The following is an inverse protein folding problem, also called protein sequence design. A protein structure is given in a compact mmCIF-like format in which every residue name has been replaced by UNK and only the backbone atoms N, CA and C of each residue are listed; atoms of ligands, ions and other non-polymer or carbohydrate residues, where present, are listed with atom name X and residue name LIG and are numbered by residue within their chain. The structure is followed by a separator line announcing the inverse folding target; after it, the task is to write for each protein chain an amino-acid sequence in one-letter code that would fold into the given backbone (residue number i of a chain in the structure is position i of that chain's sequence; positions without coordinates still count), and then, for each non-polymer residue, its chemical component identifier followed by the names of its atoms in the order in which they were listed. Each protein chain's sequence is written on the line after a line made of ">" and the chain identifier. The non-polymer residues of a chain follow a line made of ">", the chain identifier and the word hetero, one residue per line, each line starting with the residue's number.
data_IF_103564877929
#
_entry.id   IF_103564877929
#
_cell.length_a   1.000
_cell.length_b   1.000
_cell.length_c   1.000
_cell.angle_alpha   90.00
_cell.angle_beta   90.00
_cell.angle_gamma   90.00
#
_symmetry.space_group_name_H-M   'P 1'
#
loop_
_entity.id
_entity.type
_entity.pdbx_description
1 polymer ?
#
# COMPACT_ATOMS: atom_id res chain seq x y z
N UNK A 1 -20.99 30.10 43.04
CA UNK A 1 -20.24 29.51 43.48
C UNK A 1 -19.69 28.18 41.93
N UNK A 2 -18.43 27.82 42.37
CA UNK A 2 -17.74 27.36 41.25
C UNK A 2 -18.53 25.75 40.37
N UNK A 3 -18.37 26.28 39.16
CA UNK A 3 -18.66 25.39 37.95
C UNK A 3 -17.16 25.12 37.70
N UNK A 4 -17.46 23.91 38.38
CA UNK A 4 -15.01 23.08 37.97
C UNK A 4 -15.52 22.64 36.63
N UNK A 5 -14.67 23.35 35.92
CA UNK A 5 -14.32 22.83 34.86
C UNK A 5 -13.67 21.27 35.07
N UNK A 6 -14.26 19.92 34.61
CA UNK A 6 -13.64 18.99 34.72
C UNK A 6 -12.91 18.98 33.19
N UNK A 7 -11.73 19.27 32.88
CA UNK A 7 -10.93 18.99 32.09
C UNK A 7 -10.04 17.71 32.55
N UNK A 8 -9.58 16.41 31.50
CA UNK A 8 -9.13 15.91 31.97
C UNK A 8 -7.53 15.18 32.94
N UNK A 9 -8.21 14.59 34.45
CA UNK A 9 -7.35 15.08 35.15
C UNK A 9 -5.54 15.06 34.35
N UNK A 10 -4.74 15.96 35.15
CA UNK A 10 -3.13 15.58 34.76
C UNK A 10 -2.74 14.39 34.20
N UNK A 11 -2.55 13.16 34.88
CA UNK A 11 -1.71 12.01 34.79
C UNK A 11 -2.83 11.27 33.53
N UNK A 12 -3.92 11.44 32.84
CA UNK A 12 -4.63 11.53 31.72
C UNK A 12 -4.08 11.92 30.41
N UNK A 13 -3.96 13.17 30.61
CA UNK A 13 -2.87 13.92 29.55
C UNK A 13 -1.62 13.50 29.18
N UNK A 14 -0.17 13.18 30.23
CA UNK A 14 0.65 12.92 30.33
C UNK A 14 0.72 11.20 29.89
N UNK A 15 -0.05 10.05 30.24
CA UNK A 15 -0.44 9.25 29.33
C UNK A 15 -1.30 9.04 27.94
N UNK A 16 -1.80 9.97 27.55
CA UNK A 16 -2.36 9.95 25.97
C UNK A 16 -0.89 10.59 25.16
N UNK A 17 0.00 11.60 26.02
CA UNK A 17 0.90 12.49 25.42
C UNK A 17 2.43 11.37 25.47
N UNK A 18 2.38 10.17 25.80
CA UNK A 18 2.93 8.94 26.34
C UNK A 18 2.64 8.04 25.04
N UNK A 19 1.64 7.68 24.84
CA UNK A 19 1.60 6.88 23.80
C UNK A 19 1.19 7.06 22.46
N UNK A 20 0.64 8.37 21.98
CA UNK A 20 1.31 9.05 20.87
C UNK A 20 2.43 9.32 20.51
N UNK A 21 4.34 9.60 20.86
CA UNK A 21 4.91 9.45 20.87
C UNK A 21 5.18 7.60 20.65
N UNK A 22 4.96 6.96 21.63
CA UNK A 22 5.13 5.44 20.83
C UNK A 22 4.67 5.09 19.99
N UNK A 23 3.88 5.22 19.27
CA UNK A 23 2.79 5.10 17.77
C UNK A 23 4.07 6.05 17.14
N UNK A 24 4.26 7.15 17.22
CA UNK A 24 5.37 7.59 16.27
C UNK A 24 6.49 7.05 16.37
N UNK A 25 7.22 6.29 17.25
CA UNK A 25 8.35 5.75 17.32
C UNK A 25 8.01 4.52 16.14
N UNK A 26 7.47 3.58 16.35
CA UNK A 26 6.45 2.36 16.04
C UNK A 26 6.58 2.91 14.41
N UNK A 27 5.63 3.97 14.16
CA UNK A 27 5.82 4.30 12.52
C UNK A 27 7.39 4.38 11.56
N UNK A 28 8.36 4.82 12.49
CA UNK A 28 9.44 5.00 12.15
C UNK A 28 10.17 3.02 12.00
N UNK A 29 10.40 3.06 13.01
CA UNK A 29 10.74 1.30 13.30
C UNK A 29 9.79 0.73 12.07
N UNK A 30 8.84 0.56 11.98
CA UNK A 30 8.16 -0.06 10.38
C UNK A 30 8.72 0.59 9.59
N UNK A 31 8.72 1.69 9.22
CA UNK A 31 9.25 2.20 8.24
C UNK A 31 10.57 1.54 7.92
N UNK A 32 11.38 1.76 8.82
CA UNK A 32 13.06 1.15 8.59
C UNK A 32 13.08 -0.06 8.78
N UNK A 33 12.44 -0.92 9.25
CA UNK A 33 12.35 -2.00 9.02
C UNK A 33 11.92 -2.95 7.94
N UNK A 34 11.01 -2.45 6.92
CA UNK A 34 10.86 -2.53 5.68
C UNK A 34 11.71 -2.42 4.58
N UNK A 35 12.57 -0.93 4.44
CA UNK A 35 13.40 -0.53 3.76
C UNK A 35 14.38 -1.74 3.89
N UNK A 36 15.44 -1.36 5.17
CA UNK A 36 16.17 -2.75 5.35
C UNK A 36 15.91 -4.21 5.25
N UNK A 37 14.58 -4.77 5.59
CA UNK A 37 13.92 -6.22 5.24
C UNK A 37 15.08 -6.58 4.38
N UNK A 38 15.70 -6.12 2.58
CA UNK A 38 16.66 -6.80 1.93
C UNK A 38 17.23 -7.19 2.42
N UNK A 39 18.30 -6.63 3.65
CA UNK A 39 19.39 -6.61 4.25
C UNK A 39 19.32 -7.73 5.24
N UNK A 40 18.79 -7.52 5.96
CA UNK A 40 17.61 -8.58 7.02
C UNK A 40 18.03 -9.84 6.40
N UNK A 41 17.93 -10.16 5.07
CA UNK A 41 17.89 -11.46 4.78
C UNK A 41 19.38 -11.92 4.54
N UNK A 42 19.69 -12.88 5.49
CA UNK A 42 21.00 -13.57 4.86
C UNK A 42 21.14 -14.05 3.40
N UNK A 43 22.12 -14.43 3.36
CA UNK A 43 22.35 -14.56 1.78
C UNK A 43 21.95 -15.99 1.52
N UNK A 44 21.16 -16.69 1.52
CA UNK A 44 20.76 -17.93 0.75
C UNK A 44 19.79 -18.95 0.88
N UNK A 45 18.34 -18.51 2.14
CA UNK A 45 17.69 -18.80 2.52
C UNK A 45 16.35 -18.59 1.61
N UNK A 46 15.18 -18.71 0.93
CA UNK A 46 14.27 -18.08 0.36
C UNK A 46 12.93 -18.35 1.32
N UNK A 47 13.55 -18.91 2.50
CA UNK A 47 12.91 -18.84 3.83
C UNK A 47 13.67 -18.02 4.33
N UNK A 48 12.40 -16.68 4.98
CA UNK A 48 12.71 -15.57 5.60
C UNK A 48 13.56 -15.55 6.39
N UNK A 49 14.26 -14.90 6.87
CA UNK A 49 15.67 -14.87 7.94
C UNK A 49 14.70 -14.50 9.52
N UNK A 50 15.30 -15.18 10.37
CA UNK A 50 14.95 -15.72 11.50
C UNK A 50 14.87 -14.26 12.04
N UNK A 51 15.79 -13.09 11.66
CA UNK A 51 15.57 -11.73 12.66
C UNK A 51 14.30 -11.32 12.30
N UNK A 52 13.93 -10.95 10.65
CA UNK A 52 12.48 -10.79 10.51
C UNK A 52 11.45 -11.44 11.12
N UNK A 53 11.24 -12.41 11.64
CA UNK A 53 10.55 -13.08 11.99
C UNK A 53 10.18 -13.14 13.48
N UNK A 54 11.48 -12.38 14.41
CA UNK A 54 11.12 -11.99 15.25
C UNK A 54 11.39 -10.62 15.88
N UNK A 55 11.61 -9.41 14.51
CA UNK A 55 11.64 -8.40 14.72
C UNK A 55 10.09 -7.86 14.42
N UNK A 56 9.20 -8.32 13.58
CA UNK A 56 8.08 -8.00 13.47
C UNK A 56 6.47 -8.40 14.64
N UNK A 57 6.59 -9.45 15.55
CA UNK A 57 5.76 -9.75 16.38
C UNK A 57 6.57 -8.91 17.32
N UNK A 58 7.52 -8.92 17.70
CA UNK A 58 8.43 -7.81 18.81
C UNK A 58 7.77 -6.26 18.99
N UNK A 59 7.57 -5.71 17.69
CA UNK A 59 6.97 -4.91 17.40
C UNK A 59 5.64 -4.39 17.50
N UNK A 60 5.08 -5.64 16.87
CA UNK A 60 3.22 -5.75 17.45
C UNK A 60 3.22 -5.36 18.95
N UNK A 61 4.09 -6.78 19.63
CA UNK A 61 4.16 -6.58 21.14
C UNK A 61 3.93 -5.22 21.71
N UNK A 62 5.36 -4.37 21.31
CA UNK A 62 5.59 -3.30 21.61
C UNK A 62 4.73 -2.38 21.77
N UNK A 63 3.98 -2.20 20.33
CA UNK A 63 2.70 -1.54 20.11
C UNK A 63 1.34 -1.99 20.77
N UNK A 64 1.10 -2.82 20.92
CA UNK A 64 0.20 -3.71 22.21
C UNK A 64 0.02 -3.14 23.28
N UNK A 65 1.34 -3.08 23.63
CA UNK A 65 1.66 -2.69 24.91
C UNK A 65 1.24 -1.18 25.42
N UNK A 66 2.20 -0.48 24.38
CA UNK A 66 2.22 1.06 24.04
C UNK A 66 0.90 1.45 24.02
N UNK A 67 -0.01 0.85 23.03
CA UNK A 67 -1.49 1.38 23.09
C UNK A 67 -2.30 1.05 24.24
N UNK A 68 -1.92 0.07 25.22
CA UNK A 68 -2.67 0.10 25.78
C UNK A 68 -3.94 -1.09 25.74
N UNK A 69 -3.60 -1.96 24.47
CA UNK A 69 -4.45 -3.36 24.32
C UNK A 69 -4.63 -4.43 24.90
N UNK A 70 -3.92 -4.45 25.74
CA UNK A 70 -3.73 -5.66 26.76
C UNK A 70 -4.85 -5.26 27.90
N UNK A 71 -5.04 -3.97 28.22
CA UNK A 71 -5.81 -3.58 29.20
C UNK A 71 -7.05 -3.29 28.61
N UNK A 72 -7.44 -3.12 27.57
CA UNK A 72 -8.60 -3.22 26.73
C UNK A 72 -8.61 -4.21 25.31
N UNK A 73 -8.93 -5.32 25.32
CA UNK A 73 -8.47 -6.24 24.08
C UNK A 73 -9.43 -5.91 22.63
N UNK A 74 -10.86 -4.76 22.76
CA UNK A 74 -11.44 -4.18 22.12
C UNK A 74 -10.56 -2.71 21.04
N UNK A 75 -9.54 -2.52 21.54
CA UNK A 75 -8.28 -1.61 20.70
C UNK A 75 -7.73 -2.65 20.12
N UNK A 76 -7.73 -4.24 19.72
CA UNK A 76 -7.58 -4.87 18.79
C UNK A 76 -8.35 -5.02 17.29
N UNK A 77 -9.26 -4.77 18.02
CA UNK A 77 -10.04 -4.85 16.72
C UNK A 77 -10.23 -3.10 15.92
N UNK A 78 -9.02 -2.77 15.28
CA UNK A 78 -9.28 -1.78 14.73
C UNK A 78 -9.37 -1.53 13.58
N UNK A 79 -9.71 -3.17 12.88
CA UNK A 79 -9.62 -2.66 10.96
C UNK A 79 -10.29 -2.87 10.64
N UNK A 80 -10.81 -2.01 9.44
CA UNK A 80 -12.28 -2.08 8.87
C UNK A 80 -12.47 -3.59 8.59
N UNK A 81 -14.00 -3.53 8.88
CA UNK A 81 -14.81 -4.49 8.17
C UNK A 81 -14.33 -5.42 7.03
N UNK A 82 -14.21 -4.63 5.96
CA UNK A 82 -13.74 -5.07 4.54
C UNK A 82 -12.20 -5.58 4.76
N UNK A 83 -11.33 -5.32 5.32
CA UNK A 83 -10.20 -5.84 5.19
C UNK A 83 -10.24 -6.46 5.86
N UNK A 84 -10.84 -7.16 7.49
CA UNK A 84 -10.95 -8.01 8.06
C UNK A 84 -11.40 -8.94 7.50
N UNK A 85 -12.07 -8.92 6.42
CA UNK A 85 -12.57 -10.42 5.34
C UNK A 85 -11.75 -10.38 4.78
N UNK A 86 -11.12 -9.42 4.21
CA UNK A 86 -9.73 -9.97 3.19
C UNK A 86 -9.05 -10.37 3.59
N UNK A 87 -8.68 -10.51 4.62
CA UNK A 87 -7.17 -11.20 5.44
C UNK A 87 -7.92 -12.63 5.71
N UNK A 88 -9.47 -12.70 6.27
CA UNK A 88 -10.00 -14.22 6.84
C UNK A 88 -10.22 -14.67 5.32
N UNK A 89 -10.34 -14.40 4.25
CA UNK A 89 -10.65 -15.08 3.26
C UNK A 89 -9.08 -15.34 2.73
N UNK A 90 -7.65 -14.67 2.53
CA UNK A 90 -6.56 -14.64 3.04
C UNK A 90 -6.19 -16.04 3.88
N UNK A 91 -6.42 -16.23 4.81
CA UNK A 91 -6.28 -17.07 5.90
C UNK A 91 -7.06 -18.16 5.29
N UNK A 92 -8.35 -18.28 5.52
CA UNK A 92 -8.93 -19.12 5.23
C UNK A 92 -8.30 -20.15 3.35
N UNK A 93 -7.72 -19.49 2.45
CA UNK A 93 -7.55 -19.94 1.70
C UNK A 93 -6.05 -20.99 1.69
N UNK A 94 -5.36 -21.10 3.33
CA UNK A 94 -4.67 -21.97 3.52
C UNK A 94 -5.70 -23.61 3.57
N UNK A 95 -7.05 -23.83 3.28
CA UNK A 95 -7.81 -24.83 3.36
C UNK A 95 -7.37 -25.52 2.34
N UNK A 96 -7.28 -24.57 0.92
CA UNK A 96 -7.06 -25.41 -0.48
C UNK A 96 -5.94 -24.86 -0.89
N UNK A 97 -4.98 -24.09 -0.73
CA UNK A 97 -3.79 -23.76 -0.76
C UNK A 97 -2.65 -24.90 -1.67
N UNK A 98 -2.12 -24.58 -2.38
CA UNK A 98 -1.34 -25.86 -3.34
C UNK A 98 -0.41 -26.26 -2.48
N UNK A 99 0.41 -24.81 -1.22
CA UNK A 99 0.95 -25.17 -0.31
C UNK A 99 1.19 -24.58 0.81
N UNK A 100 -0.46 -24.70 1.56
CA UNK A 100 -0.87 -24.10 2.75
C UNK A 100 0.91 -23.56 3.80
N UNK A 101 1.46 -24.25 4.00
CA UNK A 101 2.53 -23.71 4.64
C UNK A 101 2.86 -22.57 4.32
N UNK A 102 3.35 -21.80 3.05
CA UNK A 102 3.78 -21.17 2.85
C UNK A 102 2.81 -19.95 2.83
N UNK A 103 1.37 -20.42 2.44
CA UNK A 103 0.21 -19.34 2.89
C UNK A 103 0.35 -18.69 4.46
N UNK A 104 0.35 -19.84 5.68
CA UNK A 104 0.10 -19.49 6.60
C UNK A 104 1.56 -18.68 6.95
N UNK A 105 2.34 -18.64 6.59
CA UNK A 105 3.84 -18.45 7.48
C UNK A 105 3.96 -17.04 6.22
N UNK A 106 3.20 -16.68 5.06
CA UNK A 106 3.47 -14.91 4.53
C UNK A 106 2.28 -14.51 4.94
N UNK A 107 1.04 -15.34 5.15
CA UNK A 107 -0.21 -14.92 6.11
C UNK A 107 0.20 -13.52 6.95
N UNK A 108 1.31 -14.40 8.41
CA UNK A 108 1.76 -14.03 9.64
C UNK A 108 1.91 -12.15 9.12
N UNK A 109 3.11 -12.21 8.49
CA UNK A 109 3.38 -11.39 8.65
C UNK A 109 2.58 -9.90 7.80
N UNK A 110 2.03 -10.47 6.75
CA UNK A 110 0.79 -9.59 5.90
C UNK A 110 -0.31 -8.80 6.84
N UNK A 111 -0.87 -9.82 8.35
CA UNK A 111 -1.84 -9.47 9.41
C UNK A 111 -0.96 -8.38 10.27
N UNK A 112 -0.14 -9.16 11.19
CA UNK A 112 1.29 -8.38 12.08
C UNK A 112 1.17 -6.70 11.29
N UNK A 113 1.33 -6.81 9.79
CA UNK A 113 1.59 -5.51 9.32
C UNK A 113 0.55 -4.48 9.33
N UNK A 114 -0.77 -5.25 9.12
CA UNK A 114 -1.65 -4.42 8.78
C UNK A 114 -2.06 -4.09 10.39
N UNK A 115 -2.09 -5.00 11.32
CA UNK A 115 -2.66 -4.69 12.68
C UNK A 115 -1.72 -3.42 13.35
N UNK A 116 -0.36 -3.36 12.98
CA UNK A 116 0.52 -2.23 13.52
C UNK A 116 0.07 -0.76 13.13
N UNK A 117 -0.10 -0.66 11.97
CA UNK A 117 -0.37 0.36 10.93
C UNK A 117 -1.92 0.93 11.30
N UNK A 118 -3.02 -0.18 11.26
CA UNK A 118 -3.52 0.80 12.00
C UNK A 118 -3.78 1.14 13.57
N UNK A 119 -3.62 0.11 14.81
CA UNK A 119 -2.69 0.74 15.72
C UNK A 119 -2.14 1.92 15.85
N UNK A 120 -1.36 2.48 15.44
CA UNK A 120 0.10 3.54 15.35
C UNK A 120 -0.91 4.38 14.61
N UNK A 121 -1.30 4.61 13.86
CA UNK A 121 -2.43 5.65 12.89
C UNK A 121 -3.49 6.28 14.15
N UNK A 122 -4.27 4.86 14.80
CA UNK A 122 -5.44 5.78 15.56
C UNK A 122 -4.40 6.45 17.09
N UNK A 123 -3.44 5.41 17.29
CA UNK A 123 -2.55 6.54 18.50
C UNK A 123 -2.22 7.29 18.26
N UNK A 124 -1.41 7.91 17.37
CA UNK A 124 -0.79 9.00 17.17
C UNK A 124 -1.46 9.93 16.36
N UNK A 125 -2.41 9.91 15.49
CA UNK A 125 -3.25 10.23 14.99
C UNK A 125 -2.86 11.27 13.83
N UNK A 126 -3.74 11.55 13.06
CA UNK A 126 -3.29 11.94 11.19
C UNK A 126 -2.03 12.82 11.16
N UNK A 127 -2.01 14.02 11.82
CA UNK A 127 -1.03 15.28 12.13
C UNK A 127 0.61 14.20 12.03
N UNK A 128 0.41 13.96 13.52
CA UNK A 128 1.90 12.87 13.58
C UNK A 128 2.15 11.86 12.30
N UNK A 129 0.95 10.73 12.54
CA UNK A 129 1.84 10.29 11.11
C UNK A 129 1.95 10.70 9.94
N UNK A 130 1.26 11.94 9.18
CA UNK A 130 1.91 12.51 8.07
C UNK A 130 3.49 12.82 8.16
N UNK A 131 3.64 13.27 9.59
CA UNK A 131 4.82 13.57 9.74
C UNK A 131 5.91 12.84 9.96
N UNK A 132 5.39 11.96 10.26
CA UNK A 132 6.58 10.69 9.84
C UNK A 132 6.86 10.13 8.95
N UNK A 133 5.51 9.73 8.82
CA UNK A 133 5.41 9.12 7.40
C UNK A 133 6.62 10.32 6.04
N UNK A 134 6.48 11.23 5.81
CA UNK A 134 7.03 12.33 5.19
C UNK A 134 8.60 12.33 5.94
N UNK A 135 9.24 12.31 6.67
CA UNK A 135 10.57 12.06 7.35
C UNK A 135 10.82 10.79 6.97
N UNK A 136 9.87 9.53 7.26
CA UNK A 136 10.60 8.40 7.24
C UNK A 136 11.01 8.23 5.75
N UNK A 137 10.28 8.66 5.20
CA UNK A 137 10.22 8.55 3.80
C UNK A 137 11.68 9.38 2.99
N UNK A 138 11.92 10.33 3.34
CA UNK A 138 12.73 11.15 3.50
C UNK A 138 14.25 10.72 3.54
N UNK A 139 14.17 10.00 5.03
CA UNK A 139 15.36 9.30 5.45
C UNK A 139 15.57 8.06 4.42
N UNK A 140 15.28 7.13 4.00
CA UNK A 140 14.46 6.43 2.81
C UNK A 140 15.39 7.14 1.59
N UNK A 141 14.70 8.07 1.62
CA UNK A 141 15.65 8.57 -0.02
C UNK A 141 17.04 9.12 0.19
N UNK A 142 17.61 9.94 1.28
CA UNK A 142 18.69 9.85 2.28
C UNK A 142 19.70 8.58 1.76
N UNK A 143 19.14 7.65 2.44
CA UNK A 143 20.19 5.84 2.46
C UNK A 143 19.78 5.54 0.89
N UNK A 144 19.00 5.72 0.13
CA UNK A 144 19.26 5.14 -1.18
C UNK A 144 20.18 6.02 -1.83
N UNK A 145 20.19 7.24 -1.78
CA UNK A 145 21.31 8.42 -2.79
C UNK A 145 22.49 8.10 -2.23
N UNK A 146 22.71 7.60 -0.62
CA UNK A 146 24.05 6.85 0.12
C UNK A 146 24.00 5.68 -0.39
N UNK A 147 23.52 4.49 -0.57
CA UNK A 147 23.71 3.23 -0.97
C UNK A 147 23.74 3.83 -2.89
N UNK A 148 23.90 4.28 -3.42
CA UNK A 148 24.01 4.55 -4.46
C UNK A 148 25.51 5.31 -5.18
N UNK A 149 25.93 5.99 -4.13
CA UNK A 149 27.12 6.59 -4.07
C UNK A 149 28.10 5.73 -3.55
N UNK A 150 27.80 5.01 -2.36
CA UNK A 150 29.02 4.03 -1.82
C UNK A 150 28.93 2.70 -2.39
N UNK A 151 27.79 2.03 -2.76
CA UNK A 151 28.32 0.94 -3.29
C UNK A 151 27.59 0.69 -4.99
N UNK A 152 28.15 -0.37 -5.66
CA UNK A 152 27.28 -1.01 -6.99
C UNK A 152 26.27 -1.33 -7.00
N UNK A 153 26.05 -1.95 -5.40
CA UNK A 153 24.85 -2.83 -5.70
C UNK A 153 23.50 -1.94 -5.31
N UNK A 154 24.02 -0.52 -5.07
CA UNK A 154 23.12 0.69 -5.02
C UNK A 154 22.29 1.13 -6.55
N UNK A 155 22.54 0.46 -7.59
CA UNK A 155 22.76 0.23 -9.30
C UNK A 155 22.29 -1.35 -9.53
N UNK A 156 21.18 -1.55 -10.76
CA UNK A 156 21.42 -2.88 -11.11
C UNK A 156 22.32 -3.04 -12.10
N UNK A 157 23.23 -4.15 -11.87
CA UNK A 157 24.27 -4.16 -12.41
C UNK A 157 24.20 -5.59 -13.46
N UNK A 158 25.25 -6.11 -14.01
CA UNK A 158 25.27 -7.04 -15.11
C UNK A 158 24.76 -8.45 -15.21
N UNK A 159 25.43 -8.78 -13.89
CA UNK A 159 25.31 -9.75 -12.81
C UNK A 159 23.35 -10.64 -12.55
N UNK A 160 22.35 -9.58 -12.87
CA UNK A 160 21.04 -9.74 -12.64
C UNK A 160 20.62 -10.81 -13.52
N UNK A 161 19.48 -11.17 -13.54
CA UNK A 161 18.60 -12.21 -14.36
C UNK A 161 17.68 -11.27 -15.13
N UNK A 162 17.74 -9.73 -15.31
CA UNK A 162 17.50 -8.76 -16.23
C UNK A 162 18.22 -7.98 -16.82
N UNK A 163 19.23 -8.23 -18.01
CA UNK A 163 19.69 -7.23 -18.71
C UNK A 163 19.27 -5.82 -18.85
N UNK A 164 17.99 -6.07 -19.24
CA UNK A 164 17.46 -4.74 -19.61
C UNK A 164 17.08 -3.45 -18.48
N UNK A 165 17.94 -4.08 -17.20
CA UNK A 165 17.81 -3.57 -15.74
C UNK A 165 19.10 -2.49 -15.56
N UNK A 166 20.02 -2.78 -16.09
CA UNK A 166 21.37 -2.72 -16.37
C UNK A 166 21.57 -0.75 -16.44
N UNK A 167 22.36 -0.36 -15.12
CA UNK A 167 22.29 1.03 -15.07
C UNK A 167 20.94 1.80 -14.28
N UNK A 168 19.62 1.15 -14.13
CA UNK A 168 18.70 1.44 -13.31
C UNK A 168 19.37 1.88 -11.60
N UNK A 169 18.42 2.69 -11.14
CA UNK A 169 18.57 2.95 -9.48
C UNK A 169 17.69 1.99 -9.01
N UNK A 170 18.00 1.39 -7.70
CA UNK A 170 17.25 1.00 -6.80
C UNK A 170 17.64 1.08 -5.35
N UNK A 171 18.46 1.64 -5.23
CA UNK A 171 19.60 2.81 -3.63
C UNK A 171 19.36 1.19 -2.85
N UNK A 172 18.78 1.29 -1.88
CA UNK A 172 18.96 0.15 -0.55
C UNK A 172 17.75 -0.92 -1.09
N UNK A 173 16.86 -0.96 -1.81
CA UNK A 173 15.82 -1.36 -2.50
C UNK A 173 16.33 -2.77 -3.14
N UNK A 174 15.63 -3.76 -3.24
CA UNK A 174 16.11 -5.12 -4.37
C UNK A 174 15.55 -4.26 -5.51
N UNK A 175 15.05 -4.04 -5.78
CA UNK A 175 14.53 -3.77 -7.38
C UNK A 175 14.05 -2.14 -7.55
N UNK A 176 14.28 -1.28 -8.41
CA UNK A 176 14.24 -0.48 -9.07
C UNK A 176 12.65 -0.07 -8.78
N UNK A 177 11.92 -0.73 -9.10
CA UNK A 177 10.29 -0.60 -8.75
C UNK A 177 9.71 -0.40 -7.54
N UNK A 178 10.45 -0.73 -6.75
CA UNK A 178 10.57 -0.56 -4.60
C UNK A 178 10.85 0.81 -4.38
N UNK A 179 12.07 1.02 -5.00
CA UNK A 179 12.45 2.67 -4.82
C UNK A 179 11.49 3.86 -5.93
N UNK A 180 11.11 2.88 -6.84
CA UNK A 180 9.99 4.08 -7.35
C UNK A 180 9.10 4.59 -7.11
N UNK A 181 8.25 3.56 -6.18
CA UNK A 181 7.35 4.01 -5.20
C UNK A 181 7.28 4.55 -3.81
N UNK A 182 8.48 4.31 -3.47
CA UNK A 182 8.83 5.12 -2.23
C UNK A 182 9.14 6.58 -2.70
N UNK A 183 9.72 6.84 -4.01
CA UNK A 183 10.31 8.69 -4.80
C UNK A 183 8.68 8.99 -4.71
N UNK A 184 7.41 7.59 -5.44
CA UNK A 184 7.05 8.87 -5.84
C UNK A 184 5.61 8.96 -5.09
N UNK A 185 5.57 8.30 -3.73
CA UNK A 185 5.09 8.65 -2.28
C UNK A 185 5.53 9.81 -1.56
N UNK A 186 6.68 10.02 -1.37
CA UNK A 186 7.55 10.86 -0.83
C UNK A 186 7.58 12.09 -1.82
N UNK A 187 6.90 12.19 -3.33
CA UNK A 187 6.40 13.76 -3.96
C UNK A 187 5.68 13.69 -3.54
N UNK A 188 4.51 13.07 -3.70
CA UNK A 188 3.08 13.16 -2.86
C UNK A 188 2.72 13.93 -2.19
N UNK A 189 3.56 12.88 -0.87
CA UNK A 189 3.38 13.70 0.65
C UNK A 189 3.85 14.85 0.87
N UNK A 190 5.17 15.65 0.33
CA UNK A 190 5.58 16.77 0.78
C UNK A 190 4.91 17.62 -0.46
N UNK A 191 4.48 17.48 -1.18
CA UNK A 191 3.56 18.17 -2.35
C UNK A 191 2.51 18.15 -1.48
N UNK A 192 1.39 17.71 -1.14
CA UNK A 192 0.07 17.78 -0.36
C UNK A 192 0.08 18.23 1.06
N UNK A 193 1.55 17.85 2.19
CA UNK A 193 1.05 18.02 3.46
C UNK A 193 2.10 18.82 3.88
N UNK A 194 3.04 18.92 3.25
CA UNK A 194 4.48 19.56 3.88
C UNK A 194 4.17 21.32 3.71
N UNK A 195 3.85 22.13 4.91
CA UNK A 195 4.21 23.66 5.00
C UNK A 195 5.17 23.64 4.11
N UNK A 196 5.10 25.39 3.63
CA UNK A 196 6.29 25.72 2.60
C UNK A 196 7.58 25.57 3.57
N UNK A 197 9.02 25.99 2.29
CA UNK A 197 10.14 26.26 2.42
C UNK A 197 11.03 25.32 2.09
N UNK A 198 12.60 25.80 1.66
CA UNK A 198 13.40 25.41 1.27
C UNK A 198 13.62 23.88 0.81
N UNK A 199 13.24 23.50 2.13
CA UNK A 199 13.49 21.48 2.40
C UNK A 199 12.64 21.34 1.63
N UNK A 200 11.46 21.54 1.43
CA UNK A 200 10.20 21.10 0.72
C UNK A 200 10.51 20.47 -0.75
N UNK A 201 10.88 21.79 -1.36
CA UNK A 201 11.40 21.58 -2.75
C UNK A 201 12.50 20.86 -3.04
N UNK A 202 13.76 20.83 -2.07
CA UNK A 202 14.84 19.66 -2.19
C UNK A 202 14.25 18.56 -2.31
N UNK A 203 13.78 18.16 -0.86
CA UNK A 203 13.16 17.29 -0.68
C UNK A 203 12.11 16.72 -2.12
N UNK A 204 11.49 17.44 -2.86
CA UNK A 204 10.69 16.91 -4.05
C UNK A 204 11.28 16.74 -4.99
N UNK A 205 12.04 17.42 -5.55
CA UNK A 205 13.24 17.46 -6.66
C UNK A 205 14.24 16.53 -6.41
N UNK A 206 14.65 16.16 -5.39
CA UNK A 206 15.67 15.02 -4.83
C UNK A 206 14.92 13.58 -5.50
N UNK A 207 13.57 13.91 -4.70
CA UNK A 207 12.93 12.74 -5.13
C UNK A 207 12.65 12.41 -6.56
N UNK A 208 12.43 13.20 -7.24
CA UNK A 208 12.14 13.71 -9.10
C UNK A 208 13.27 13.02 -9.66
N UNK A 209 14.48 13.41 -9.02
CA UNK A 209 15.34 13.42 -9.72
C UNK A 209 15.64 11.35 -9.64
N UNK A 210 15.22 11.34 -8.29
CA UNK A 210 15.67 9.85 -8.08
C UNK A 210 14.95 8.45 -8.85
N UNK A 211 13.93 8.78 -8.90
CA UNK A 211 12.52 8.38 -9.63
C UNK A 211 12.90 8.36 -10.96
N UNK A 212 13.11 9.43 -11.76
CA UNK A 212 13.93 9.42 -13.22
C UNK A 212 15.25 8.18 -13.15
N UNK A 213 15.90 8.55 -12.71
CA UNK A 213 17.26 7.51 -12.64
C UNK A 213 16.54 5.80 -12.22
N UNK A 214 15.61 5.26 -11.65
CA UNK A 214 14.75 4.33 -11.91
C UNK A 214 14.59 3.91 -13.32
N UNK A 215 13.95 4.61 -13.69
CA UNK A 215 13.71 4.23 -15.09
C UNK A 215 12.70 3.57 -15.35
N UNK A 216 11.40 3.78 -14.21
CA UNK A 216 10.15 3.13 -13.90
C UNK A 216 9.26 3.64 -14.70
N UNK A 217 8.65 3.18 -16.03
CA UNK A 217 7.87 4.18 -16.91
C UNK A 217 6.44 4.17 -15.70
N UNK A 218 6.07 2.68 -15.35
CA UNK A 218 4.70 2.72 -14.80
C UNK A 218 4.53 3.86 -13.69
N UNK A 219 5.67 3.98 -12.89
CA UNK A 219 5.43 4.79 -11.48
C UNK A 219 5.95 6.17 -11.62
N UNK A 220 6.50 6.73 -13.20
CA UNK A 220 6.12 7.36 -13.71
C UNK A 220 4.34 8.01 -14.19
N UNK A 221 4.40 7.31 -15.16
CA UNK A 221 2.81 7.27 -15.34
C UNK A 221 2.27 7.94 -14.23
N UNK A 222 1.73 6.10 -13.69
CA UNK A 222 0.60 6.22 -12.04
C UNK A 222 0.94 7.53 -11.13
N UNK A 223 2.42 8.12 -11.01
CA UNK A 223 2.44 9.60 -10.01
C UNK A 223 1.86 10.65 -11.26
N UNK A 224 2.59 10.52 -12.80
CA UNK A 224 1.26 11.96 -12.96
C UNK A 224 -0.21 11.66 -12.83
N UNK A 225 -0.90 10.72 -13.34
CA UNK A 225 -2.61 10.83 -13.17
C UNK A 225 -2.90 10.58 -11.15
N UNK A 226 -1.60 10.52 -10.08
CA UNK A 226 -1.82 10.69 -9.21
C UNK A 226 -2.22 12.55 -8.37
N UNK A 227 -1.45 12.74 -9.39
CA UNK A 227 -0.81 14.35 -8.90
C UNK A 227 -2.05 14.71 -9.58
N UNK A 228 -2.55 14.60 -10.79
CA UNK A 228 -3.92 15.35 -11.13
C UNK A 228 -5.43 15.19 -10.63
N UNK A 229 -5.26 13.92 -10.25
CA UNK A 229 -5.98 13.35 -9.45
C UNK A 229 -6.06 14.16 -7.98
N UNK A 230 -4.99 14.39 -7.15
CA UNK A 230 -5.16 15.15 -5.85
C UNK A 230 -5.11 16.67 -6.52
N UNK A 231 -4.41 17.21 -7.57
CA UNK A 231 -5.16 18.48 -7.43
C UNK A 231 -6.78 18.59 -8.28
N UNK A 232 -6.93 17.52 -8.98
CA UNK A 232 -8.62 17.91 -9.24
C UNK A 232 -9.48 17.59 -7.35
N UNK A 233 -9.20 16.81 -7.08
CA UNK A 233 -9.70 16.85 -5.14
C UNK A 233 -9.45 18.03 -4.52
N UNK A 234 -8.33 18.95 -4.64
CA UNK A 234 -8.15 20.36 -4.25
C UNK A 234 -8.95 21.18 -4.90
N UNK A 235 -9.30 21.25 -5.97
CA UNK A 235 -8.94 22.43 -6.27
C UNK A 235 -10.91 21.88 -7.47
N UNK A 236 -11.46 21.02 -7.44
CA UNK A 236 -12.89 20.78 -8.52
C UNK A 236 -13.69 21.17 -6.50
N UNK A 237 -14.74 21.62 -7.10
CA UNK A 237 -16.06 21.51 -6.12
C UNK A 237 -16.58 19.94 -5.71
N UNK A 238 -17.17 19.63 -4.41
CA UNK A 238 -17.88 18.51 -4.71
C UNK A 238 -19.20 18.07 -5.22
N UNK A 239 -18.99 18.88 -5.73
CA UNK A 239 -20.90 18.72 -6.62
C UNK A 239 -20.24 18.87 -8.37
N UNK A 240 -18.98 18.79 -8.47
CA UNK A 240 -18.28 18.34 -9.85
C UNK A 240 -18.06 16.53 -9.64
N UNK A 241 -17.75 16.35 -8.75
CA UNK A 241 -17.39 14.55 -8.90
C UNK A 241 -18.10 13.79 -9.25
N UNK A 242 -19.44 13.88 -9.13
CA UNK A 242 -20.46 12.60 -9.91
C UNK A 242 -20.37 13.23 -11.70
N UNK A 243 -20.29 13.91 -12.18
CA UNK A 243 -20.37 14.29 -13.55
C UNK A 243 -18.84 14.39 -13.98
N UNK A 244 -17.51 14.52 -13.18
CA UNK A 244 -16.35 13.87 -13.27
C UNK A 244 -16.24 12.48 -13.51
N UNK A 245 -16.80 11.75 -12.36
CA UNK A 245 -16.95 10.19 -12.46
C UNK A 245 -17.64 9.55 -13.82
N UNK A 246 -19.04 10.23 -13.73
CA UNK A 246 -19.60 10.08 -15.34
C UNK A 246 -18.94 10.35 -16.41
N UNK A 247 -17.84 11.27 -16.50
CA UNK A 247 -16.91 11.26 -17.76
C UNK A 247 -15.84 10.75 -17.84
N UNK A 248 -15.08 10.20 -17.00
CA UNK A 248 -14.43 9.39 -16.24
C UNK A 248 -14.54 7.85 -17.17
N UNK A 249 -15.82 7.26 -16.76
CA UNK A 249 -16.54 6.31 -17.01
C UNK A 249 -16.63 6.39 -18.18
N UNK A 250 -17.77 7.25 -18.71
CA UNK A 250 -17.91 7.25 -20.79
C UNK A 250 -16.17 6.93 -21.50
N UNK A 251 -15.57 7.70 -20.59
CA UNK A 251 -14.02 7.74 -20.97
C UNK A 251 -13.80 6.50 -21.17
N UNK A 252 -13.90 5.65 -20.01
CA UNK A 252 -13.32 4.24 -20.19
C UNK A 252 -14.30 3.45 -21.17
N UNK A 253 -15.24 3.61 -21.01
CA UNK A 253 -16.25 2.29 -21.65
C UNK A 253 -15.55 3.29 -23.04
N UNK A 254 -15.46 4.28 -23.73
CA UNK A 254 -15.20 4.76 -25.03
C UNK A 254 -13.61 3.68 -25.19
N UNK A 255 -13.08 4.15 -24.65
CA UNK A 255 -11.66 3.25 -24.51
C UNK A 255 -11.98 2.01 -24.82
N UNK A 256 -12.56 1.53 -24.32
CA UNK A 256 -13.10 -0.08 -23.93
C UNK A 256 -13.74 -0.93 -25.53
N UNK A 257 -14.79 0.47 -25.70
CA UNK A 257 -15.65 0.00 -27.12
C UNK A 257 -14.19 0.52 -28.42
N UNK A 258 -13.65 1.28 -28.32
CA UNK A 258 -12.60 1.71 -29.57
C UNK A 258 -11.57 0.44 -29.00
N UNK A 259 -10.94 -0.19 -28.48
CA UNK A 259 -9.82 -0.76 -27.95
C UNK A 259 -10.30 -2.44 -28.61
N UNK A 260 -12.00 -2.97 -28.35
CA UNK A 260 -12.37 -3.51 -29.14
C UNK A 260 -12.07 -4.23 -30.73
N UNK A 261 -11.68 -3.30 -31.50
CA UNK A 261 -11.52 -3.14 -32.75
C UNK A 261 -10.33 -3.32 -33.42
N UNK A 262 -9.29 -2.88 -31.67
CA UNK A 262 -7.70 -2.82 -32.00
C UNK A 262 -7.40 -4.34 -30.69
N UNK A 263 -8.21 -5.20 -30.64
CA UNK A 263 -7.87 -6.58 -29.80
C UNK A 263 -6.89 -7.26 -30.44
N UNK A 264 -6.78 -7.43 -31.72
CA UNK A 264 -5.33 -8.39 -32.43
C UNK A 264 -4.38 -7.96 -32.56
N UNK A 265 -4.42 -6.22 -32.58
CA UNK A 265 -2.75 -5.30 -32.54
C UNK A 265 -2.74 -5.37 -31.17
N UNK A 266 -3.80 -5.55 -30.20
CA UNK A 266 -2.80 -5.26 -28.68
C UNK A 266 -2.17 -6.42 -28.15
N UNK A 267 -3.55 -8.03 -28.67
CA UNK A 267 -2.71 -9.02 -28.42
C UNK A 267 -0.94 -9.52 -28.96
N UNK A 268 -1.57 -8.37 -30.59
CA UNK A 268 0.43 -8.49 -31.20
C UNK A 268 1.40 -7.76 -30.34
N UNK A 269 1.30 -6.97 -29.97
CA UNK A 269 1.72 -6.01 -29.36
C UNK A 269 2.13 -6.56 -28.11
N UNK A 270 1.46 -7.37 -27.08
CA UNK A 270 1.88 -8.15 -25.79
C UNK A 270 2.48 -9.86 -26.27
N UNK A 271 2.89 -9.81 -27.23
CA UNK A 271 3.08 -10.93 -27.58
C UNK A 271 4.42 -10.89 -28.03
N UNK A 272 4.94 -9.44 -28.40
CA UNK A 272 5.99 -9.10 -28.72
C UNK A 272 7.32 -9.50 -27.05
N UNK A 273 8.24 -10.34 -27.07
CA UNK A 273 9.00 -10.48 -25.89
C UNK A 273 9.41 -9.01 -24.99
N UNK A 274 9.77 -7.80 -25.86
CA UNK A 274 10.22 -6.64 -25.24
C UNK A 274 9.11 -6.07 -24.71
N UNK A 275 7.99 -6.49 -25.46
CA UNK A 275 6.27 -5.62 -24.72
C UNK A 275 6.50 -5.30 -23.37
N UNK A 276 6.17 -4.19 -22.57
CA UNK A 276 5.53 -4.20 -21.25
C UNK A 276 6.64 -5.30 -20.30
N UNK A 277 8.60 -5.37 -21.13
CA UNK A 277 9.07 -6.33 -20.19
C UNK A 277 8.88 -7.46 -20.02
N UNK A 278 7.88 -8.20 -20.97
CA UNK A 278 7.61 -9.39 -21.42
C UNK A 278 6.40 -9.91 -20.47
N UNK A 279 5.55 -8.73 -20.01
CA UNK A 279 4.48 -9.00 -18.74
C UNK A 279 3.22 -9.79 -19.84
N UNK A 280 3.12 -9.79 -20.97
CA UNK A 280 2.39 -10.51 -21.81
C UNK A 280 2.09 -11.46 -21.93
N UNK A 281 3.31 -12.43 -21.28
CA UNK A 281 3.52 -14.09 -21.23
C UNK A 281 3.38 -14.09 -19.98
N UNK A 282 3.35 -13.70 -18.85
CA UNK A 282 3.32 -13.47 -17.57
C UNK A 282 1.45 -13.73 -17.57
N UNK A 283 1.09 -12.74 -17.93
CA UNK A 283 -0.66 -12.39 -18.10
C UNK A 283 -1.19 -13.69 -18.62
N UNK A 284 -0.61 -14.13 -19.57
CA UNK A 284 -1.29 -15.24 -20.43
C UNK A 284 -1.55 -16.06 -19.67
N UNK A 285 -0.38 -16.84 -18.97
CA UNK A 285 -0.54 -17.83 -17.82
C UNK A 285 -1.43 -17.54 -16.20
N UNK A 286 -1.30 -16.57 -16.35
CA UNK A 286 -2.15 -16.21 -15.07
C UNK A 286 -3.54 -16.16 -15.57
N UNK A 287 -3.66 -15.93 -16.32
CA UNK A 287 -5.32 -15.92 -17.26
C UNK A 287 -5.78 -17.34 -17.48
N UNK A 288 -5.10 -18.19 -18.30
CA UNK A 288 -5.16 -19.93 -18.58
C UNK A 288 -5.79 -20.59 -17.11
N UNK A 289 -4.75 -19.90 -16.25
CA UNK A 289 -4.84 -20.62 -14.79
C UNK A 289 -6.09 -19.87 -14.40
N UNK A 290 -6.22 -18.64 -14.10
CA UNK A 290 -7.74 -18.53 -13.65
C UNK A 290 -9.00 -19.01 -14.00
N UNK A 291 -8.84 -18.99 -15.72
CA UNK A 291 -10.37 -19.95 -16.58
C UNK A 291 -10.49 -20.92 -16.24
N UNK A 292 -9.07 -21.82 -15.28
CA UNK A 292 -9.67 -23.47 -15.15
C UNK A 292 -9.67 -22.67 -13.26
N UNK A 293 -9.31 -22.24 -12.99
CA UNK A 293 -9.94 -22.01 -11.23
C UNK A 293 -10.45 -20.97 -11.09
N UNK A 294 -11.33 -20.18 -11.22
CA UNK A 294 -11.91 -18.87 -11.57
C UNK A 294 -12.26 -18.80 -10.17
N UNK A 295 -13.02 -19.53 -9.04
CA UNK A 295 -13.42 -19.17 -7.40
C UNK A 295 -12.29 -19.07 -6.93
N UNK A 296 -11.74 -20.27 -6.67
CA UNK A 296 -10.73 -20.13 -5.20
C UNK A 296 -8.88 -19.94 -5.86
N UNK A 297 -8.84 -20.32 -6.63
CA UNK A 297 -7.16 -19.64 -7.31
C UNK A 297 -6.79 -20.87 -6.81
N UNK A 298 -5.21 -20.44 -6.38
CA UNK A 298 -4.48 -20.98 -6.28
C UNK A 298 -4.16 -21.60 -4.14
N UNK A 299 -4.86 -20.72 -3.82
CA UNK A 299 -4.67 -20.60 -2.38
C UNK A 299 -3.69 -18.97 -1.87
N UNK A 300 -3.93 -18.22 -1.24
CA UNK A 300 -2.98 -17.06 -0.79
C UNK A 300 -1.41 -17.26 -0.99
N UNK A 301 -0.59 -16.53 -1.69
CA UNK A 301 1.01 -16.58 -1.88
C UNK A 301 1.33 -18.30 -2.33
N UNK A 302 0.36 -19.05 -2.64
CA UNK A 302 0.48 -20.25 -3.35
C UNK A 302 0.86 -20.65 -5.04
N UNK A 303 0.53 -19.68 -5.34
CA UNK A 303 0.58 -19.81 -6.95
C UNK A 303 1.80 -19.56 -7.46
N UNK A 304 2.61 -18.00 -6.48
CA UNK A 304 4.13 -18.32 -7.23
C UNK A 304 5.26 -18.42 -6.00
N UNK A 305 6.45 -18.87 -6.65
CA UNK A 305 7.45 -19.27 -5.60
C UNK A 305 7.75 -19.88 -4.04
N UNK A 306 7.06 -21.34 -4.74
CA UNK A 306 6.15 -22.34 -4.00
C UNK A 306 7.96 -23.36 -4.67
N UNK A 307 8.68 -23.37 -5.61
CA UNK A 307 8.83 -24.80 -6.19
C UNK A 307 8.11 -25.13 -6.95
N UNK A 308 8.78 -26.45 -7.30
CA UNK A 308 8.03 -27.14 -8.76
C UNK A 308 6.84 -27.56 -8.26
N UNK A 309 6.18 -26.97 -7.31
CA UNK A 309 5.03 -27.03 -6.78
C UNK A 309 4.06 -25.62 -7.47
N UNK A 310 4.33 -24.92 -8.06
CA UNK A 310 4.23 -23.60 -8.62
C UNK A 310 3.25 -24.28 -10.07
N UNK A 311 1.70 -23.51 -9.84
CA UNK A 311 0.64 -23.42 -10.79
C UNK A 311 2.15 -23.40 -12.48
N UNK A 312 3.01 -22.18 -12.41
CA UNK A 312 3.53 -21.59 -13.53
C UNK A 312 4.13 -23.07 -14.72
N UNK A 313 4.66 -23.78 -13.61
CA UNK A 313 5.37 -24.89 -14.34
C UNK A 313 4.26 -25.61 -14.97
N UNK A 314 3.38 -25.36 -14.74
CA UNK A 314 2.18 -26.64 -16.08
C UNK A 314 2.17 -26.07 -17.38
N UNK A 315 2.00 -24.51 -17.09
CA UNK A 315 1.69 -23.54 -19.03
C UNK A 315 3.17 -23.00 -19.41
N UNK A 316 4.37 -23.15 -18.53
CA UNK A 316 5.58 -22.93 -19.72
C UNK A 316 6.76 -23.48 -19.08
N UNK A 317 7.64 -24.05 -19.64
CA UNK A 317 8.84 -24.53 -19.80
C UNK A 317 10.12 -23.34 -19.91
N UNK A 318 9.80 -21.96 -20.22
CA UNK A 318 10.67 -21.02 -20.32
C UNK A 318 10.57 -20.83 -19.06
N UNK A 319 12.66 -20.99 -18.90
CA UNK A 319 13.17 -20.60 -17.49
C UNK A 319 12.76 -19.91 -16.92
N UNK A 320 13.23 -18.52 -17.94
CA UNK A 320 12.84 -16.86 -17.27
C UNK A 320 11.79 -16.52 -16.42
N UNK A 321 10.30 -17.54 -16.81
CA UNK A 321 9.09 -16.87 -16.04
C UNK A 321 9.23 -17.63 -15.21
N UNK A 322 9.47 -19.14 -15.17
CA UNK A 322 9.34 -20.10 -13.65
C UNK A 322 10.52 -19.48 -13.14
N UNK A 323 11.23 -18.39 -13.13
CA UNK A 323 11.95 -17.72 -11.64
C UNK A 323 11.36 -16.58 -11.18
N UNK A 324 10.05 -16.21 -11.73
CA UNK A 324 9.50 -14.73 -11.29
C UNK A 324 8.25 -14.86 -10.34
N UNK A 325 8.74 -13.88 -9.46
CA UNK A 325 7.45 -13.94 -7.78
C UNK A 325 6.64 -13.78 -8.06
N UNK A 326 6.25 -12.74 -8.75
CA UNK A 326 4.35 -12.02 -8.59
C UNK A 326 4.21 -11.81 -10.20
N UNK A 327 3.33 -11.63 -10.67
CA UNK A 327 2.62 -11.62 -11.65
C UNK A 327 2.64 -10.29 -12.42
N UNK A 328 3.23 -9.34 -12.24
CA UNK A 328 3.41 -7.45 -12.14
C UNK A 328 1.79 -6.99 -12.74
N UNK A 329 1.28 -7.81 -11.97
CA UNK A 329 -0.20 -7.15 -12.15
C UNK A 329 -1.00 -7.28 -10.50
N UNK A 330 -1.21 -6.65 -9.70
CA UNK A 330 -1.87 -6.80 -8.43
C UNK A 330 -3.28 -7.63 -8.37
N UNK A 331 -4.00 -6.98 -9.56
CA UNK A 331 -5.50 -7.21 -9.85
C UNK A 331 -5.44 -9.11 -10.28
N UNK A 332 -4.32 -9.23 -11.43
CA UNK A 332 -3.94 -10.79 -11.95
C UNK A 332 -3.92 -11.71 -10.63
N UNK A 333 -2.88 -10.95 -9.84
CA UNK A 333 -1.98 -11.83 -8.54
C UNK A 333 -3.45 -11.98 -7.76
N UNK A 334 -4.40 -11.09 -7.32
CA UNK A 334 -5.62 -11.68 -6.39
C UNK A 334 -6.21 -12.69 -7.29
N UNK A 335 -6.63 -12.57 -8.15
CA UNK A 335 -7.50 -13.37 -9.53
C UNK A 335 -6.95 -15.11 -8.80
N UNK A 336 -5.43 -14.87 -9.37
CA UNK A 336 -4.78 -16.40 -9.33
C UNK A 336 -4.35 -16.97 -8.23
N UNK A 337 -4.70 -16.14 -7.42
CA UNK A 337 -4.57 -16.59 -6.14
C UNK A 337 -5.65 -16.73 -4.76
N UNK A 338 -6.63 -15.69 -4.86
CA UNK A 338 -7.99 -15.81 -4.25
C UNK A 338 -9.60 -15.61 -4.88
N UNK A 339 -9.18 -16.32 -6.23
CA UNK A 339 -10.15 -15.86 -7.13
C UNK A 339 -11.25 -15.01 -7.58
N UNK A 340 -12.15 -14.54 -8.11
CA UNK A 340 -12.97 -13.91 -8.42
C UNK A 340 -13.38 -13.01 -7.61
N UNK A 341 -14.18 -14.32 -6.48
CA UNK A 341 -14.55 -13.25 -5.11
C UNK A 341 -13.22 -12.53 -4.44
N UNK A 342 -12.73 -12.89 -4.28
CA UNK A 342 -11.26 -12.84 -3.75
C UNK A 342 -10.72 -11.00 -4.38
N UNK A 343 -10.93 -11.06 -5.76
CA UNK A 343 -10.17 -9.89 -6.53
C UNK A 343 -11.70 -8.90 -6.25
N UNK A 344 -12.84 -9.27 -6.13
CA UNK A 344 -13.71 -8.32 -6.14
C UNK A 344 -13.90 -7.77 -4.49
N UNK A 345 -13.90 -8.48 -3.68
CA UNK A 345 -13.70 -7.99 -2.29
C UNK A 345 -12.53 -7.28 -1.78
N UNK A 346 -11.10 -7.17 -2.84
CA UNK A 346 -9.86 -6.57 -2.54
C UNK A 346 -9.82 -5.35 -3.34
N UNK A 347 -10.47 -5.51 -4.42
CA UNK A 347 -10.78 -4.47 -4.83
C UNK A 347 -11.85 -3.08 -4.90
N UNK A 348 -12.90 -3.82 -3.96
CA UNK A 348 -14.13 -3.04 -3.33
C UNK A 348 -13.29 -2.68 -1.74
N UNK A 349 -12.56 -3.39 -1.39
CA UNK A 349 -12.35 -2.92 -0.10
C UNK A 349 -10.47 -2.06 -0.23
N UNK A 350 -10.00 -2.04 -1.14
CA UNK A 350 -8.58 -1.54 -1.00
C UNK A 350 -8.53 0.08 -2.10
N UNK A 351 -9.85 -0.08 -2.93
CA UNK A 351 -9.65 0.86 -4.07
C UNK A 351 -11.34 1.49 -3.55
N UNK A 352 -12.36 0.63 -4.21
CA UNK A 352 -13.93 1.81 -4.27
C UNK A 352 -14.40 1.87 -3.26
N UNK A 353 -14.64 1.32 -1.65
CA UNK A 353 -14.93 1.90 -0.61
C UNK A 353 -14.00 2.96 -0.14
N UNK A 354 -12.51 3.20 0.03
CA UNK A 354 -12.00 4.24 0.22
C UNK A 354 -12.11 5.55 -0.58
N UNK A 355 -12.17 5.01 -1.95
CA UNK A 355 -12.22 6.31 -2.63
C UNK A 355 -13.69 6.39 -2.44
N UNK A 356 -14.62 6.39 -2.34
CA UNK A 356 -15.79 6.42 -1.81
C UNK A 356 -15.85 7.75 -0.34
N UNK A 357 -15.82 6.87 0.44
CA UNK A 357 -15.26 7.36 1.88
C UNK A 357 -14.80 8.89 1.50
N UNK A 358 -13.69 9.01 0.90
CA UNK A 358 -12.94 10.35 0.30
C UNK A 358 -13.88 11.42 -0.55
N UNK A 359 -14.70 10.72 -1.23
CA UNK A 359 -15.83 11.90 -1.80
C UNK A 359 -16.85 12.29 -1.36
N UNK A 360 -17.49 11.69 -0.17
CA UNK A 360 -18.24 11.51 0.42
C UNK A 360 -17.89 12.36 1.79
N UNK A 361 -16.91 12.27 2.36
CA UNK A 361 -16.65 13.52 2.90
C UNK A 361 -16.23 14.41 3.40
N UNK A 362 -16.63 15.12 4.00
CA UNK A 362 -16.10 16.90 3.74
C UNK A 362 -15.08 17.14 3.91
N UNK A 363 -14.65 18.14 2.81
CA UNK A 363 -13.29 18.37 2.83
C UNK A 363 -12.95 19.13 3.67
N UNK A 364 -13.87 20.00 4.51
CA UNK A 364 -13.09 20.51 5.55
C UNK A 364 -12.55 19.93 6.84
N UNK A 365 -12.27 18.71 6.78
CA UNK A 365 -12.15 17.77 7.97
C UNK A 365 -11.31 17.12 7.50
N UNK A 366 -10.49 17.20 6.16
CA UNK A 366 -9.91 16.10 5.22
C UNK A 366 -8.62 17.09 4.84
N UNK A 367 -7.76 17.52 6.04
CA UNK A 367 -6.68 18.70 5.72
C UNK A 367 -5.57 17.68 5.04
N UNK A 368 -5.51 16.32 4.68
CA UNK A 368 -4.77 15.60 3.86
C UNK A 368 -5.65 15.01 3.23
N UNK A 369 -6.55 15.63 2.54
CA UNK A 369 -7.53 14.76 1.54
C UNK A 369 -7.24 14.90 -0.13
N UNK A 370 -6.18 15.92 -0.27
CA UNK A 370 -5.35 15.86 -1.58
C UNK A 370 -4.50 14.58 -2.00
N UNK A 371 -3.40 14.27 -1.09
CA UNK A 371 -2.72 13.46 -0.44
C UNK A 371 -3.41 11.89 -0.68
N UNK A 372 -4.03 12.05 0.31
CA UNK A 372 -4.99 11.05 0.39
C UNK A 372 -5.42 10.27 -1.13
N UNK A 373 -6.16 10.61 -1.61
CA UNK A 373 -7.25 10.84 -3.28
C UNK A 373 -5.56 10.79 -4.26
N UNK A 374 -4.73 11.30 -4.23
CA UNK A 374 -3.23 10.86 -4.77
C UNK A 374 -2.47 9.60 -4.77
N UNK A 375 -2.52 9.44 -3.44
CA UNK A 375 -1.99 8.36 -3.21
C UNK A 375 -3.08 7.08 -3.77
N UNK A 376 -4.14 6.93 -3.29
CA UNK A 376 -5.13 5.66 -3.59
C UNK A 376 -5.65 5.73 -5.47
N UNK A 377 -5.25 6.96 -5.74
CA UNK A 377 -4.91 6.83 -7.80
C UNK A 377 -4.03 6.28 -7.89
N UNK A 378 -2.82 6.41 -7.29
CA UNK A 378 -1.55 5.88 -7.69
C UNK A 378 -1.74 4.42 -7.85
N UNK A 379 -1.87 3.50 -6.86
CA UNK A 379 -2.26 2.28 -6.68
C UNK A 379 -3.05 1.97 -7.71
N UNK A 380 -3.90 2.44 -7.82
CA UNK A 380 -5.40 2.10 -8.72
C UNK A 380 -4.54 1.89 -10.28
N UNK A 381 -3.61 2.85 -10.55
CA UNK A 381 -3.29 2.67 -12.11
C UNK A 381 -2.10 1.54 -11.69
N UNK A 382 -0.97 1.98 -10.90
CA UNK A 382 0.16 1.21 -10.35
C UNK A 382 -0.18 -0.05 -11.07
N UNK A 383 -1.33 -0.82 -9.98
CA UNK A 383 -1.20 -2.34 -10.03
C UNK A 383 -1.63 -3.14 -11.20
N UNK A 384 -1.89 -2.03 -12.61
CA UNK A 384 -2.26 -2.87 -13.84
C UNK A 384 -1.23 -3.20 -14.07
N UNK A 385 -0.16 -2.88 -14.03
CA UNK A 385 1.56 -3.35 -14.24
C UNK A 385 2.69 -3.47 -13.59
N UNK A 386 2.45 -3.54 -11.69
CA UNK A 386 2.97 -3.70 -10.62
C UNK A 386 1.75 -4.83 -9.74
N UNK A 387 2.74 -5.39 -9.24
CA UNK A 387 2.17 -6.12 -7.39
C UNK A 387 2.19 -5.45 -6.62
N UNK A 388 1.41 -4.33 -5.63
CA UNK A 388 1.35 -3.96 -4.66
C UNK A 388 0.67 -4.68 -3.33
N UNK A 389 -1.05 -5.03 -3.94
CA UNK A 389 -1.14 -5.36 -3.09
C UNK A 389 -1.07 -6.58 -1.97
N UNK A 390 -1.48 -7.29 -1.11
CA UNK A 390 -0.90 -8.58 -0.30
C UNK A 390 -0.05 -8.76 -0.35
N UNK A 391 1.38 -7.95 -0.29
CA UNK A 391 2.61 -8.42 -0.80
C UNK A 391 3.19 -8.51 0.61
N UNK A 392 2.72 -9.12 1.93
CA UNK A 392 3.47 -9.03 3.20
C UNK A 392 4.11 -7.54 3.86
N UNK A 393 5.44 -8.07 3.95
CA UNK A 393 6.03 -6.25 4.46
C UNK A 393 6.91 -5.42 3.39
N UNK A 394 6.36 -5.66 2.00
CA UNK A 394 6.68 -4.82 0.68
C UNK A 394 6.52 -3.43 1.32
N UNK A 395 7.12 -2.57 1.05
CA UNK A 395 6.85 -1.06 1.13
C UNK A 395 5.56 -0.15 0.24
N UNK A 396 4.96 -0.88 -0.63
CA UNK A 396 4.44 -1.21 -1.35
C UNK A 396 3.06 -1.84 -0.76
N UNK A 397 2.67 -2.61 0.21
CA UNK A 397 1.24 -2.63 0.82
C UNK A 397 1.69 -1.72 2.28
N UNK A 398 2.87 -1.58 2.92
CA UNK A 398 1.99 -1.13 3.06
C UNK A 398 2.02 0.63 3.90
N UNK A 399 2.30 1.16 2.53
CA UNK A 399 1.77 2.79 2.33
C UNK A 399 0.36 2.40 2.00
N UNK A 400 -0.13 1.73 1.11
CA UNK A 400 -1.68 1.80 0.55
C UNK A 400 -2.20 1.21 2.38
N UNK A 401 -1.94 0.56 3.11
CA UNK A 401 -2.34 0.07 4.43
C UNK A 401 -2.60 1.68 5.30
N UNK A 402 -1.33 2.39 5.47
CA UNK A 402 -1.36 3.72 6.02
C UNK A 402 -2.06 4.88 5.15
N UNK A 403 -2.74 5.01 3.85
CA UNK A 403 -3.41 5.81 3.38
C UNK A 403 -5.05 5.00 3.42
N UNK A 404 -5.02 3.79 3.79
CA UNK A 404 -6.60 3.08 4.05
C UNK A 404 -6.86 3.55 5.64
N UNK A 405 -5.68 3.52 6.57
CA UNK A 405 -5.73 3.66 7.92
C UNK A 405 -5.86 5.57 8.67
N UNK A 406 -5.09 6.30 7.65
CA UNK A 406 -5.83 7.59 7.61
C UNK A 406 -7.13 8.26 6.65
N UNK A 407 -7.49 7.07 5.72
CA UNK A 407 -8.91 7.71 5.30
C UNK A 407 -9.88 7.35 6.43
N UNK A 408 -9.72 6.05 6.76
CA UNK A 408 -10.04 5.81 8.16
C UNK A 408 -10.27 6.52 9.64
N UNK A 409 -9.19 6.49 10.09
CA UNK A 409 -9.04 7.72 10.91
C UNK A 409 -9.69 9.15 11.09
N UNK A 410 -9.27 9.66 10.05
CA UNK A 410 -10.20 11.01 9.33
C UNK A 410 -11.90 11.04 9.71
N UNK A 411 -12.52 9.96 8.74
CA UNK A 411 -13.89 10.00 8.92
C UNK A 411 -14.58 9.56 10.21
N UNK A 412 -13.80 8.35 11.02
CA UNK A 412 -14.49 8.18 12.39
C UNK A 412 -14.49 9.75 13.62
N UNK A 413 -13.50 10.16 13.81
CA UNK A 413 -13.24 11.40 14.94
C UNK A 413 -14.13 12.21 14.61
N UNK A 414 -15.07 12.30 13.46
CA UNK A 414 -15.83 13.51 13.11
C UNK A 414 -17.35 12.75 13.70
N UNK A 415 -17.75 11.34 13.58
CA UNK A 415 -19.12 10.88 13.84
C UNK A 415 -19.07 10.87 15.63
N UNK A 416 -17.55 10.71 16.46
CA UNK A 416 -18.32 10.70 17.65
C UNK A 416 -18.01 12.44 17.95
N UNK A 417 -17.57 13.34 17.22
CA UNK A 417 -17.77 14.75 17.63
C UNK A 417 -19.37 15.36 17.81
N UNK A 418 -19.97 14.87 16.18
CA UNK A 418 -21.03 15.12 16.01
C UNK A 418 -21.79 14.38 16.84
N UNK A 419 -21.78 13.12 17.36
CA UNK A 419 -22.82 12.41 18.27
C UNK A 419 -22.45 13.09 19.46
N UNK A 420 -21.52 13.38 19.95
CA UNK A 420 -21.47 13.92 21.46
C UNK A 420 -22.56 15.40 21.50
N UNK A 421 -21.90 16.19 20.82
CA UNK A 421 -22.84 17.71 20.55
C UNK A 421 -24.10 17.13 20.69
N UNK A 422 -24.26 16.64 19.43
CA UNK A 422 -26.20 16.09 19.77
C UNK A 422 -26.52 15.45 21.21
N UNK A 423 -25.95 14.47 21.73
CA UNK A 423 -25.82 13.96 22.87
C UNK A 423 -26.29 15.13 24.04
N UNK A 424 -25.39 16.08 23.73
CA UNK A 424 -25.44 17.45 24.51
C UNK A 424 -26.19 18.62 24.58
N UNK A 425 -26.59 18.56 23.12
CA UNK A 425 -27.97 19.41 23.09
C UNK A 425 -29.16 18.80 23.26
N UNK A 426 -29.01 17.77 23.07
CA UNK A 426 -30.31 16.91 24.11
C UNK A 426 -30.78 16.81 25.24
N UNK A 427 -29.55 17.23 26.23
CA UNK A 427 -29.68 17.13 27.82
C UNK A 427 -29.68 18.40 28.13
N UNK A 428 -29.54 19.37 27.09
CA UNK A 428 -30.01 21.03 27.37
C UNK A 428 -31.26 21.35 26.85
N UNK A 429 -31.96 20.38 26.13
CA UNK A 429 -33.64 20.44 25.84
C UNK A 429 -34.25 20.96 26.98
N UNK A 430 -35.48 22.34 27.33
CA UNK A 430 -35.74 21.73 28.60
C UNK A 430 -36.89 21.09 28.22
N UNK A 431 -37.65 19.99 29.38
CA UNK A 431 -38.67 19.00 29.45
C UNK A 431 -39.74 19.43 29.03
#
# INVERSE_FOLDING_TARGET
>A
MADEAIGPRPASRAAASSRTKHAEWAIWALILLVALGPFLLDAGSADGSWLRLALYPALLVYVAVTQGALSEPRQLIVLPIGLGLLLALCLASALWAIDPSTTLRRFGLLAIVAVIIFMVVEGAGTSRTLVALRYSLAVILVLNYLTVAASPLGVHGLAGPEPALVGNWRGLMTHKNSAAIGCAFTILIWLFTAKGGWLRWTVILGAAYFLLRTQSKTSLGALAIALLFGLAFKLLPRRAWPIAIAAATVLVALVVVVGQDHLGEISQYLSQPDALTGRGDIWRIMLSYASTNPLLGAGYASFWDIGPASPVFAYTRDSWVTTIAHGHNGYLDMLVQIGVPGLILGVFVLIIAPAWRLLVADRRALCSGPFLAAGLAFYAVRDVTETSFLTGDKLSWVLILFILALIGANTRRRTSTIAACQRADERRAPR
#
